data_IF_984589196836
#
_entry.id   IF_984589196836
#
_cell.length_a   1.000
_cell.length_b   1.000
_cell.length_c   1.000
_cell.angle_alpha   90.00
_cell.angle_beta   90.00
_cell.angle_gamma   90.00
#
_symmetry.space_group_name_H-M   'P 1'
#
loop_
_entity.id
_entity.type
_entity.pdbx_description
1 polymer ?
#
# COMPACT_ATOMS: atom_id res chain seq x y z
N UNK A 1 -9.42 -18.54 -19.57
CA UNK A 1 -8.40 -18.25 -18.50
C UNK A 1 -8.47 -16.72 -18.45
N UNK A 2 -8.56 -15.72 -17.55
CA UNK A 2 -8.53 -14.23 -17.09
C UNK A 2 -7.09 -13.78 -17.66
N UNK A 3 -6.70 -13.02 -17.95
CA UNK A 3 -5.11 -12.70 -18.17
C UNK A 3 -5.14 -11.25 -16.99
N UNK A 4 -4.33 -11.03 -16.12
CA UNK A 4 -4.07 -9.90 -15.29
C UNK A 4 -2.14 -9.73 -15.72
N UNK A 5 -2.63 -7.99 -16.03
CA UNK A 5 -1.21 -7.53 -16.11
C UNK A 5 -0.83 -6.36 -15.07
N UNK A 6 0.51 -7.12 -14.59
CA UNK A 6 0.83 -6.21 -13.33
C UNK A 6 1.81 -5.50 -13.61
N UNK A 7 1.81 -3.82 -12.92
CA UNK A 7 2.92 -3.32 -13.22
C UNK A 7 3.55 -3.29 -11.37
N UNK A 8 4.89 -3.34 -11.24
CA UNK A 8 5.55 -3.02 -9.77
C UNK A 8 5.25 -4.85 -9.39
N UNK A 9 4.99 -5.95 -10.03
CA UNK A 9 4.87 -6.93 -9.87
C UNK A 9 5.88 -7.87 -9.19
N UNK A 10 7.35 -7.19 -9.46
CA UNK A 10 8.32 -7.74 -8.51
C UNK A 10 8.64 -7.23 -6.98
N UNK A 11 7.70 -5.62 -6.53
CA UNK A 11 7.58 -5.76 -5.35
C UNK A 11 7.07 -6.15 -4.06
N UNK A 12 7.54 -5.84 -2.83
CA UNK A 12 6.47 -7.01 -1.76
C UNK A 12 5.20 -7.15 -2.00
N UNK A 13 4.10 -6.04 -2.17
CA UNK A 13 2.62 -6.26 -2.51
C UNK A 13 2.36 -7.20 -4.05
N UNK A 14 3.39 -6.69 -4.86
CA UNK A 14 3.10 -7.35 -6.11
C UNK A 14 3.81 -8.84 -6.11
N UNK A 15 4.44 -9.30 -5.67
CA UNK A 15 4.75 -10.82 -5.32
C UNK A 15 3.65 -11.73 -4.92
N UNK A 16 2.92 -11.22 -3.65
CA UNK A 16 2.19 -11.52 -3.21
C UNK A 16 0.87 -11.86 -3.95
N UNK A 17 0.72 -10.39 -4.71
CA UNK A 17 -0.98 -10.38 -5.45
C UNK A 17 -0.86 -11.73 -6.81
N UNK A 18 0.83 -11.46 -7.17
CA UNK A 18 1.29 -12.65 -8.26
C UNK A 18 0.66 -14.15 -8.03
N UNK A 19 1.28 -13.99 -6.80
CA UNK A 19 1.38 -15.41 -6.31
C UNK A 19 0.11 -16.14 -5.94
N UNK A 20 -1.21 -15.49 -5.10
CA UNK A 20 -2.43 -15.66 -5.45
C UNK A 20 -3.56 -15.74 -6.78
N UNK A 21 -2.86 -14.52 -7.28
CA UNK A 21 -3.31 -14.71 -8.62
C UNK A 21 -3.16 -15.93 -9.29
N UNK A 22 -1.92 -16.86 -9.33
CA UNK A 22 -1.41 -18.09 -10.39
C UNK A 22 -2.35 -19.15 -9.76
N UNK A 23 -1.92 -19.22 -8.17
CA UNK A 23 -3.06 -20.17 -7.70
C UNK A 23 -4.60 -20.28 -7.92
N UNK A 24 -4.98 -18.60 -7.78
CA UNK A 24 -6.46 -19.14 -8.42
C UNK A 24 -6.58 -19.60 -10.12
N UNK A 25 -5.63 -19.32 -10.92
CA UNK A 25 -5.91 -19.98 -12.14
C UNK A 25 -5.96 -18.85 -13.30
N UNK A 26 -5.54 -17.58 -12.75
CA UNK A 26 -5.14 -16.29 -13.75
C UNK A 26 -3.93 -16.00 -14.49
N UNK A 27 -3.86 -16.46 -15.68
CA UNK A 27 -2.63 -15.62 -16.23
C UNK A 27 -1.64 -14.33 -16.02
N UNK A 28 -0.65 -14.73 -15.72
CA UNK A 28 -0.37 -13.11 -15.20
C UNK A 28 0.79 -12.68 -15.90
N UNK A 29 0.60 -11.25 -16.24
CA UNK A 29 1.98 -11.17 -17.03
C UNK A 29 2.52 -9.91 -16.19
N UNK A 30 3.52 -9.47 -16.01
CA UNK A 30 4.58 -8.37 -15.35
C UNK A 30 5.21 -7.34 -16.39
N UNK A 31 4.30 -6.26 -16.19
CA UNK A 31 5.50 -5.24 -16.48
C UNK A 31 6.44 -4.91 -16.28
N UNK A 32 7.90 -4.92 -16.80
CA UNK A 32 9.26 -4.62 -16.68
C UNK A 32 9.88 -3.74 -17.44
N UNK A 33 10.71 -3.57 -16.95
CA UNK A 33 11.54 -2.34 -17.27
C UNK A 33 12.81 -3.23 -18.14
N UNK A 34 13.31 -4.04 -17.51
CA UNK A 34 14.30 -5.00 -18.52
C UNK A 34 13.73 -5.10 -19.75
N UNK A 35 14.37 -5.16 -20.54
CA UNK A 35 14.07 -5.39 -22.16
C UNK A 35 14.69 -6.99 -22.53
N UNK A 36 14.63 -7.93 -21.67
CA UNK A 36 14.87 -8.88 -21.89
C UNK A 36 13.62 -9.70 -21.99
N UNK A 37 13.67 -10.50 -23.05
CA UNK A 37 12.45 -11.71 -23.69
C UNK A 37 12.41 -12.53 -22.29
N UNK A 38 11.36 -12.68 -21.67
CA UNK A 38 11.08 -13.72 -20.78
C UNK A 38 9.39 -14.04 -20.84
N UNK A 39 9.46 -15.26 -20.83
CA UNK A 39 7.47 -15.73 -20.68
C UNK A 39 7.33 -15.11 -19.45
N UNK A 40 5.88 -14.73 -19.35
CA UNK A 40 5.07 -13.82 -18.45
C UNK A 40 5.67 -12.39 -17.87
N UNK A 41 6.84 -11.81 -19.31
CA UNK A 41 6.75 -10.30 -18.35
C UNK A 41 6.57 -9.85 -20.12
N UNK A 42 6.41 -8.28 -20.00
CA UNK A 42 6.30 -7.81 -21.51
C UNK A 42 7.08 -6.13 -20.45
N UNK A 43 7.47 -5.45 -22.10
CA UNK A 43 8.02 -4.62 -21.45
C UNK A 43 7.88 -3.17 -21.46
N UNK A 44 7.99 -2.46 -20.33
CA UNK A 44 7.26 -0.72 -20.47
C UNK A 44 8.52 0.11 -20.33
N UNK A 45 8.77 1.21 -20.82
CA UNK A 45 9.86 2.34 -20.35
C UNK A 45 8.84 3.49 -20.00
N UNK A 46 9.01 4.05 -19.07
CA UNK A 46 8.06 4.73 -18.57
C UNK A 46 8.53 6.18 -18.75
N UNK A 47 9.98 6.69 -19.12
CA UNK A 47 10.93 7.60 -19.60
C UNK A 47 10.72 7.75 -20.98
N UNK A 48 10.75 7.26 -21.95
CA UNK A 48 10.89 7.15 -23.15
C UNK A 48 9.36 6.90 -23.63
N UNK A 49 8.17 6.65 -22.79
CA UNK A 49 6.85 6.76 -23.02
C UNK A 49 6.23 5.33 -23.69
N UNK A 50 6.65 4.12 -23.30
CA UNK A 50 6.77 3.26 -24.45
C UNK A 50 6.07 1.69 -23.22
N UNK A 51 5.39 1.25 -23.56
CA UNK A 51 4.69 0.55 -23.54
C UNK A 51 4.46 -0.98 -24.53
N UNK A 52 4.54 -2.79 -24.38
CA UNK A 52 3.91 -3.18 -24.91
C UNK A 52 2.48 -3.30 -25.40
N UNK A 53 2.10 -2.97 -26.36
CA UNK A 53 0.84 -2.81 -27.01
C UNK A 53 -0.04 -4.01 -26.93
N UNK A 54 0.70 -5.08 -27.04
CA UNK A 54 0.17 -6.74 -27.19
C UNK A 54 -0.27 -7.33 -25.77
N UNK A 55 0.37 -6.55 -24.48
CA UNK A 55 0.38 -6.82 -23.24
C UNK A 55 -1.32 -5.99 -23.00
N UNK A 56 -1.12 -4.90 -23.54
CA UNK A 56 -2.50 -3.93 -23.00
C UNK A 56 -3.47 -4.67 -24.18
N UNK A 57 -3.70 -4.93 -25.33
CA UNK A 57 -4.72 -5.59 -26.05
C UNK A 57 -5.18 -6.81 -25.60
N UNK A 58 -4.03 -7.92 -24.89
CA UNK A 58 -4.56 -9.24 -24.10
C UNK A 58 -4.87 -9.48 -22.99
N UNK A 59 -5.16 -8.44 -21.71
CA UNK A 59 -5.13 -7.95 -20.81
C UNK A 59 -6.55 -8.22 -20.31
N UNK A 60 -7.37 -8.82 -19.46
CA UNK A 60 -8.42 -8.14 -19.16
C UNK A 60 -9.05 -7.60 -17.63
N UNK A 61 -7.68 -7.78 -16.97
CA UNK A 61 -7.33 -6.76 -15.62
C UNK A 61 -5.89 -6.29 -15.90
N UNK A 62 -5.85 -5.00 -15.20
CA UNK A 62 -4.70 -4.14 -14.72
C UNK A 62 -4.60 -4.11 -13.13
N UNK A 63 -3.04 -4.69 -12.73
CA UNK A 63 -3.03 -3.96 -11.43
C UNK A 63 -1.93 -3.81 -11.47
N UNK A 64 -2.09 -2.17 -10.67
CA UNK A 64 -0.96 -0.93 -10.68
C UNK A 64 -0.31 -0.80 -9.86
N UNK A 65 0.65 -1.25 -9.40
CA UNK A 65 1.69 -1.46 -8.11
C UNK A 65 2.96 -0.19 -8.09
N UNK A 66 3.00 0.01 -9.63
CA UNK A 66 4.14 0.72 -9.66
C UNK A 66 4.62 2.47 -8.67
N UNK A 67 5.67 2.48 -8.35
CA UNK A 67 6.18 2.97 -7.65
C UNK A 67 7.29 3.28 -6.44
N UNK A 68 8.33 4.26 -6.42
CA UNK A 68 9.36 4.04 -6.04
C UNK A 68 8.67 3.97 -4.53
N UNK A 69 9.51 3.47 -3.63
CA UNK A 69 9.26 3.02 -2.08
C UNK A 69 9.70 4.47 -1.43
N UNK A 70 8.65 4.60 -0.59
CA UNK A 70 8.86 6.25 -0.11
C UNK A 70 9.97 5.98 1.23
N UNK A 71 10.26 5.00 1.86
CA UNK A 71 11.03 4.44 2.63
C UNK A 71 12.03 4.26 2.80
N UNK A 72 12.41 3.79 1.17
CA UNK A 72 13.89 3.20 0.73
C UNK A 72 15.09 4.46 1.00
N UNK A 73 14.88 5.55 0.88
CA UNK A 73 16.01 6.59 1.19
C UNK A 73 15.26 7.95 1.65
N UNK A 74 16.02 8.47 2.76
CA UNK A 74 16.10 9.85 3.15
C UNK A 74 15.22 10.94 1.83
N UNK A 75 14.45 11.64 2.55
CA UNK A 75 13.72 12.69 1.65
C UNK A 75 14.66 14.13 1.46
N UNK A 76 15.16 14.21 -0.11
CA UNK A 76 15.45 15.42 -0.41
C UNK A 76 14.32 15.87 -1.83
N UNK A 77 14.49 17.06 -2.36
CA UNK A 77 13.85 17.27 -2.76
C UNK A 77 13.34 16.61 -4.43
N UNK A 78 14.86 16.10 -4.58
CA UNK A 78 14.98 15.11 -6.01
C UNK A 78 14.11 14.14 -5.28
N UNK A 79 14.15 13.47 -4.24
CA UNK A 79 13.74 12.06 -3.43
C UNK A 79 12.21 12.12 -3.87
N UNK A 80 11.68 13.12 -3.25
CA UNK A 80 10.40 13.57 -3.26
C UNK A 80 9.52 13.81 -4.95
N UNK A 81 10.36 14.09 -5.91
CA UNK A 81 10.33 14.76 -7.03
C UNK A 81 9.86 13.12 -7.49
N UNK A 82 11.12 11.74 -7.45
CA UNK A 82 11.02 10.35 -7.89
C UNK A 82 9.59 9.77 -7.46
N UNK A 83 9.67 10.20 -6.03
CA UNK A 83 8.25 9.46 -5.43
C UNK A 83 6.77 9.84 -6.45
N UNK A 84 7.01 11.05 -6.11
CA UNK A 84 5.81 11.82 -7.37
C UNK A 84 5.40 11.19 -8.85
N UNK A 85 7.18 11.35 -9.41
CA UNK A 85 6.98 10.97 -10.74
C UNK A 85 7.20 9.43 -11.10
N UNK A 86 7.19 9.05 -10.15
CA UNK A 86 7.24 7.32 -10.57
C UNK A 86 5.80 6.68 -10.35
N UNK A 87 4.91 7.25 -9.62
CA UNK A 87 3.42 7.21 -9.68
C UNK A 87 2.64 7.76 -10.69
N UNK A 88 2.94 9.16 -10.57
CA UNK A 88 2.10 9.85 -11.97
C UNK A 88 2.30 9.63 -13.38
N UNK A 89 3.35 9.35 -14.04
CA UNK A 89 4.09 9.33 -15.12
C UNK A 89 3.58 7.38 -15.90
N UNK A 90 3.95 6.95 -14.43
CA UNK A 90 3.32 5.38 -14.95
C UNK A 90 2.19 5.32 -15.13
N UNK A 91 0.95 6.10 -13.96
CA UNK A 91 -0.29 5.99 -14.38
C UNK A 91 -0.61 6.68 -15.49
N UNK A 92 0.03 7.61 -16.26
CA UNK A 92 -0.17 8.56 -17.16
C UNK A 92 0.03 7.78 -18.65
N UNK A 93 1.38 7.10 -18.46
CA UNK A 93 1.35 6.00 -19.35
C UNK A 93 0.52 4.74 -20.07
N UNK A 94 -0.44 4.11 -18.72
CA UNK A 94 -1.16 3.29 -18.60
C UNK A 94 -2.08 4.21 -19.09
N UNK A 95 -2.68 4.86 -18.68
CA UNK A 95 -4.01 5.58 -19.74
C UNK A 95 -3.88 5.83 -21.01
N UNK A 96 -3.11 6.60 -21.53
CA UNK A 96 -2.26 6.61 -22.96
C UNK A 96 -2.60 5.23 -23.54
N UNK A 97 -2.03 4.51 -23.02
CA UNK A 97 -1.90 2.67 -23.97
C UNK A 97 -3.16 2.18 -23.77
N UNK A 98 -4.07 2.26 -22.97
CA UNK A 98 -5.52 1.77 -22.58
C UNK A 98 -6.25 2.96 -23.89
N UNK A 99 -5.81 4.34 -24.25
CA UNK A 99 -6.43 4.94 -25.09
C UNK A 99 -6.20 4.36 -26.13
N UNK A 100 -5.10 4.48 -26.78
CA UNK A 100 -3.95 4.38 -28.14
C UNK A 100 -4.50 2.78 -28.43
N UNK A 101 -4.20 1.90 -27.94
CA UNK A 101 -4.65 0.49 -28.27
C UNK A 101 -5.96 0.20 -28.21
N UNK A 102 -6.53 -0.49 -29.12
CA UNK A 102 -7.65 -1.56 -29.23
C UNK A 102 -7.49 -2.52 -27.43
N UNK A 103 -8.44 -3.23 -27.10
CA UNK A 103 -8.08 -3.31 -26.00
C UNK A 103 -9.54 -4.04 -25.02
N UNK A 104 -9.42 -5.25 -24.28
CA UNK A 104 -10.67 -5.81 -23.71
C UNK A 104 -10.47 -5.83 -22.17
N UNK A 105 -9.43 -4.83 -21.35
CA UNK A 105 -9.32 -4.66 -20.10
C UNK A 105 -10.88 -3.93 -19.81
N UNK A 106 -11.24 -4.67 -18.94
CA UNK A 106 -12.99 -4.49 -18.17
C UNK A 106 -12.31 -3.82 -16.65
N UNK A 107 -11.34 -3.62 -15.86
CA UNK A 107 -11.11 -3.14 -14.77
C UNK A 107 -9.44 -2.86 -14.69
N UNK A 108 -9.26 -1.63 -13.50
CA UNK A 108 -7.69 -1.36 -13.29
C UNK A 108 -8.40 -0.85 -11.90
N UNK A 109 -6.92 -1.43 -11.23
CA UNK A 109 -6.93 -1.79 -10.16
C UNK A 109 -5.91 -1.22 -9.06
N UNK A 110 -5.83 0.10 -8.84
CA UNK A 110 -4.55 0.77 -8.78
C UNK A 110 -4.30 0.94 -6.90
N UNK A 111 -2.84 0.65 -6.84
CA UNK A 111 -2.52 1.08 -5.10
C UNK A 111 -2.71 2.74 -5.17
N UNK A 112 -2.81 3.02 -3.74
CA UNK A 112 -2.79 4.41 -3.43
C UNK A 112 -2.27 4.00 -1.55
N UNK A 113 -2.26 4.96 -1.09
CA UNK A 113 -2.11 5.02 -0.22
C UNK A 113 -2.46 5.74 1.34
N UNK A 114 -2.72 4.92 2.98
CA UNK A 114 -3.33 6.29 3.74
C UNK A 114 -2.25 7.18 3.66
N UNK A 115 -1.25 7.53 2.92
CA UNK A 115 -0.71 8.99 3.01
C UNK A 115 -1.56 10.42 2.76
N UNK A 116 -2.36 9.44 2.00
CA UNK A 116 -3.30 10.70 1.07
C UNK A 116 -4.12 11.49 2.79
N UNK A 117 -4.07 10.82 3.96
CA UNK A 117 -4.62 11.39 5.18
C UNK A 117 -3.25 12.16 6.37
N UNK A 118 -3.51 13.02 6.99
CA UNK A 118 -2.83 13.62 7.52
C UNK A 118 -2.72 13.09 9.21
N UNK A 119 -2.38 13.81 10.49
CA UNK A 119 -2.52 12.91 11.53
C UNK A 119 -3.83 13.10 11.91
N UNK A 120 -4.25 12.29 13.47
CA UNK A 120 -5.71 12.39 13.55
C UNK A 120 -5.99 13.71 14.56
N UNK A 121 -7.41 14.44 14.32
CA UNK A 121 -7.72 15.21 14.57
C UNK A 121 -7.87 15.87 15.80
N UNK A 122 -7.62 14.61 16.89
CA UNK A 122 -7.68 14.70 18.18
C UNK A 122 -6.79 14.16 19.18
N UNK A 123 -5.74 14.16 18.26
CA UNK A 123 -3.98 13.59 19.18
C UNK A 123 -3.81 14.08 20.25
N UNK A 124 -4.44 15.14 21.00
CA UNK A 124 -4.50 15.65 22.24
C UNK A 124 -5.90 14.87 23.09
N UNK A 125 -6.18 14.45 22.85
CA UNK A 125 -7.59 13.94 23.86
C UNK A 125 -7.45 12.24 24.58
N UNK A 126 -7.00 12.65 25.88
CA UNK A 126 -6.39 11.55 26.45
C UNK A 126 -7.38 10.83 27.01
N UNK A 127 -8.60 10.77 26.30
CA UNK A 127 -9.95 9.88 27.09
C UNK A 127 -10.39 8.78 26.13
N UNK A 128 -9.80 8.66 24.78
CA UNK A 128 -10.00 7.57 23.54
C UNK A 128 -9.79 6.50 24.74
N UNK A 129 -11.18 5.79 25.22
CA UNK A 129 -11.11 3.97 25.32
C UNK A 129 -11.45 3.31 24.30
N UNK A 130 -10.44 2.36 23.93
CA UNK A 130 -10.00 1.55 23.28
C UNK A 130 -11.17 0.88 21.74
N UNK A 131 -12.21 1.20 22.25
CA UNK A 131 -13.27 0.77 21.59
C UNK A 131 -13.94 1.76 20.20
N UNK A 132 -13.38 3.20 20.72
CA UNK A 132 -13.86 4.29 20.08
C UNK A 132 -12.86 4.48 18.73
N UNK A 133 -11.65 3.86 19.04
CA UNK A 133 -10.71 4.63 17.74
C UNK A 133 -11.24 3.59 16.16
N UNK A 134 -11.85 3.06 15.98
CA UNK A 134 -12.45 2.40 14.92
C UNK A 134 -13.67 3.18 14.78
N UNK A 135 -14.20 3.50 15.32
CA UNK A 135 -15.30 4.26 14.91
C UNK A 135 -15.28 5.98 14.66
N UNK A 136 -14.18 6.63 14.83
CA UNK A 136 -13.94 7.75 14.47
C UNK A 136 -12.77 7.92 13.57
N UNK A 137 -11.92 6.83 12.87
CA UNK A 137 -11.25 7.02 11.83
C UNK A 137 -11.56 7.45 10.75
N UNK A 138 -10.45 7.99 9.79
CA UNK A 138 -10.24 8.68 8.53
C UNK A 138 -11.62 7.46 7.81
N UNK A 139 -12.21 8.12 6.63
CA UNK A 139 -13.23 7.39 5.70
C UNK A 139 -12.58 7.98 4.32
N UNK A 140 -13.08 7.14 3.33
CA UNK A 140 -12.49 7.38 1.76
C UNK A 140 -13.29 8.86 1.36
N UNK A 141 -13.91 9.23 1.82
CA UNK A 141 -14.38 10.60 1.47
C UNK A 141 -13.64 11.78 2.12
N UNK A 142 -13.14 11.24 3.30
CA UNK A 142 -12.14 12.78 3.62
C UNK A 142 -11.32 13.20 2.77
N UNK A 143 -11.39 14.33 2.65
CA UNK A 143 -10.28 14.87 1.84
C UNK A 143 -8.32 15.26 1.86
N UNK A 144 -7.86 15.02 0.92
CA UNK A 144 -6.24 14.69 0.74
C UNK A 144 -5.56 15.60 1.68
N UNK A 145 -4.97 15.31 2.89
CA UNK A 145 -4.10 16.22 3.55
C UNK A 145 -2.88 16.92 2.69
N UNK A 146 -2.67 18.24 2.80
CA UNK A 146 -1.90 19.14 2.49
C UNK A 146 -0.64 19.43 2.58
N UNK A 147 -0.12 17.70 3.21
CA UNK A 147 1.33 17.65 3.37
C UNK A 147 2.04 17.11 1.75
N UNK A 148 3.41 16.30 1.82
CA UNK A 148 3.84 16.12 0.90
C UNK A 148 3.45 14.13 0.21
N UNK A 149 2.64 13.40 1.23
CA UNK A 149 2.16 12.48 1.15
C UNK A 149 0.87 12.65 0.63
N UNK A 150 0.16 13.33 1.26
CA UNK A 150 -1.56 13.43 0.61
C UNK A 150 -1.42 14.32 -1.06
N UNK A 151 -0.56 15.28 -0.86
CA UNK A 151 -0.75 16.19 -2.18
C UNK A 151 -0.07 14.80 -3.28
N UNK A 152 0.94 13.61 -2.50
CA UNK A 152 1.08 12.93 -3.81
C UNK A 152 0.39 11.85 -4.12
N UNK A 153 -0.37 11.38 -2.94
CA UNK A 153 -1.90 10.44 -3.27
C UNK A 153 -2.68 10.99 -3.82
N UNK A 154 -3.00 12.31 -3.60
CA UNK A 154 -3.72 13.05 -4.60
C UNK A 154 -3.60 13.08 -6.07
N UNK A 155 -2.36 13.16 -6.33
CA UNK A 155 -1.44 13.83 -7.73
C UNK A 155 -2.02 11.85 -8.38
N UNK A 156 -1.60 11.11 -7.62
CA UNK A 156 -1.76 9.78 -8.06
C UNK A 156 -2.82 9.02 -8.48
N UNK A 157 -3.82 9.55 -7.82
CA UNK A 157 -5.38 8.84 -8.20
C UNK A 157 -5.78 9.69 -9.02
N UNK A 158 -5.27 10.88 -9.25
CA UNK A 158 -5.91 12.00 -10.07
C UNK A 158 -4.99 11.45 -11.41
N UNK A 159 -3.86 10.99 -11.50
CA UNK A 159 -2.79 10.46 -12.88
C UNK A 159 -3.96 9.87 -13.57
N UNK A 160 -4.15 8.59 -12.57
CA UNK A 160 -5.13 7.18 -13.60
C UNK A 160 -6.70 7.08 -13.11
N UNK A 161 -7.35 8.18 -13.03
CA UNK A 161 -8.93 8.83 -12.90
C UNK A 161 -9.00 8.39 -14.41
N UNK A 162 -8.78 9.24 -15.17
CA UNK A 162 -8.45 9.02 -16.61
C UNK A 162 -9.51 7.58 -17.12
N UNK A 163 -8.74 6.55 -16.89
CA UNK A 163 -9.41 5.51 -17.19
C UNK A 163 -10.40 5.07 -16.76
N UNK A 164 -11.56 5.84 -16.11
CA UNK A 164 -12.83 5.97 -15.96
C UNK A 164 -13.51 6.65 -17.17
N UNK A 165 -12.82 7.95 -18.01
CA UNK A 165 -13.44 8.70 -19.02
C UNK A 165 -14.28 7.74 -19.94
N UNK A 166 -15.46 8.42 -20.27
CA UNK A 166 -16.74 7.60 -21.70
C UNK A 166 -15.82 8.25 -23.12
N UNK A 167 -14.80 8.14 -23.14
CA UNK A 167 -14.07 8.50 -24.40
C UNK A 167 -12.76 7.36 -25.17
N UNK A 168 -12.69 7.10 -26.22
CA UNK A 168 -11.52 6.41 -27.29
C UNK A 168 -11.08 4.84 -26.26
N UNK A 169 -12.09 4.27 -25.57
CA UNK A 169 -11.65 2.84 -25.54
C UNK A 169 -11.06 2.82 -24.00
N UNK A 170 -11.41 3.78 -23.39
CA UNK A 170 -11.53 3.52 -21.81
C UNK A 170 -12.44 3.55 -21.21
N UNK A 171 -13.68 4.34 -20.49
CA UNK A 171 -14.50 3.98 -19.69
C UNK A 171 -14.22 2.16 -18.82
N UNK A 172 -12.95 2.25 -18.18
CA UNK A 172 -12.69 0.92 -17.01
C UNK A 172 -13.24 1.23 -16.21
N UNK A 173 -13.46 0.12 -14.72
CA UNK A 173 -13.65 0.31 -13.62
C UNK A 173 -12.46 0.30 -12.94
N UNK A 174 -12.57 1.60 -12.08
CA UNK A 174 -11.34 1.58 -11.12
C UNK A 174 -11.53 1.28 -9.93
N UNK A 175 -11.19 0.64 -9.40
CA UNK A 175 -10.34 0.66 -7.92
C UNK A 175 -9.64 1.15 -7.02
N UNK A 176 -9.32 2.09 -6.46
CA UNK A 176 -7.72 2.30 -6.09
C UNK A 176 -7.99 2.27 -4.42
N UNK A 177 -6.51 1.42 -3.96
CA UNK A 177 -6.81 0.85 -2.67
C UNK A 177 -5.90 1.52 -2.38
N UNK A 178 -6.24 2.90 -0.86
CA UNK A 178 -5.54 3.16 -0.30
C UNK A 178 -4.65 2.31 1.07
N UNK A 179 -3.72 1.68 0.89
CA UNK A 179 -2.94 1.19 1.83
C UNK A 179 -2.04 1.40 2.79
N UNK A 180 -2.80 0.77 3.80
CA UNK A 180 -1.83 0.91 5.00
C UNK A 180 -0.52 0.57 5.27
N UNK A 181 0.07 0.52 6.66
CA UNK A 181 1.29 -0.26 6.79
C UNK A 181 1.22 -1.56 6.62
N UNK A 182 1.81 -2.17 5.12
CA UNK A 182 2.06 -3.63 4.66
C UNK A 182 3.11 -4.19 5.97
N UNK A 183 2.44 -5.33 6.71
CA UNK A 183 3.32 -5.92 7.67
C UNK A 183 3.51 -7.29 6.86
N UNK A 184 4.71 -7.88 6.36
CA UNK A 184 5.25 -8.88 5.72
C UNK A 184 6.89 -9.47 6.56
N UNK A 185 7.28 -10.41 5.85
CA UNK A 185 8.75 -10.94 6.52
C UNK A 185 9.48 -11.18 5.56
N UNK A 186 8.87 -10.51 4.40
CA UNK A 186 10.05 -10.30 3.13
C UNK A 186 10.30 -8.71 2.49
N UNK A 187 10.06 -8.26 4.11
CA UNK A 187 10.49 -6.63 3.68
C UNK A 187 9.63 -5.66 3.97
N UNK A 188 9.02 -4.25 3.59
CA UNK A 188 8.59 -3.20 4.79
C UNK A 188 9.05 -3.05 5.55
N UNK A 189 7.87 -2.38 6.33
CA UNK A 189 7.92 -1.74 7.82
C UNK A 189 8.67 -2.40 8.68
N UNK A 190 7.88 -4.28 8.70
CA UNK A 190 8.31 -4.70 9.74
C UNK A 190 9.65 -5.44 9.57
N UNK A 191 10.76 -5.07 8.93
CA UNK A 191 12.28 -5.30 8.78
C UNK A 191 12.50 -4.57 9.51
N UNK A 192 12.56 -3.13 9.74
CA UNK A 192 12.96 -1.91 10.25
C UNK A 192 12.22 -2.08 12.17
N UNK A 193 11.51 -2.82 12.51
CA UNK A 193 11.13 -3.00 13.66
C UNK A 193 12.03 -4.77 14.44
N UNK A 194 12.16 -5.05 12.83
CA UNK A 194 13.35 -6.31 13.39
C UNK A 194 14.56 -6.32 13.69
N UNK A 195 15.21 -5.34 12.98
CA UNK A 195 16.92 -4.81 13.17
C UNK A 195 16.92 -4.39 14.62
N UNK A 196 16.32 -3.95 15.51
CA UNK A 196 16.73 -3.88 16.89
C UNK A 196 15.99 -4.96 17.58
N UNK A 197 15.37 -5.72 17.54
CA UNK A 197 15.13 -7.17 17.86
C UNK A 197 16.15 -8.05 17.50
N UNK A 198 17.17 -8.00 17.17
CA UNK A 198 18.14 -9.09 16.11
C UNK A 198 19.00 -8.84 17.64
N UNK A 199 19.04 -7.62 18.54
CA UNK A 199 20.11 -7.45 20.11
C UNK A 199 18.46 -7.33 21.11
N UNK A 200 17.85 -8.34 20.47
CA UNK A 200 16.81 -8.42 21.49
C UNK A 200 16.30 -7.35 22.55
N UNK A 201 16.02 -6.18 21.52
CA UNK A 201 16.17 -4.70 21.71
C UNK A 201 14.55 -4.18 21.35
N UNK A 202 13.74 -3.95 22.33
CA UNK A 202 12.25 -3.29 21.27
C UNK A 202 12.64 -2.18 21.57
N UNK A 203 12.53 -1.61 20.23
CA UNK A 203 13.06 -0.09 20.07
C UNK A 203 11.41 0.61 20.17
N UNK A 204 10.87 1.03 20.95
CA UNK A 204 9.83 2.15 20.77
C UNK A 204 9.88 3.52 20.36
N UNK A 205 9.08 3.78 19.35
CA UNK A 205 9.47 5.35 18.84
C UNK A 205 8.74 6.31 19.34
N UNK A 206 9.41 7.38 19.77
CA UNK A 206 8.64 8.15 20.81
C UNK A 206 8.07 8.07 21.84
N UNK A 207 7.28 8.28 22.17
CA UNK A 207 6.61 7.95 23.22
C UNK A 207 5.27 6.78 22.88
N UNK A 208 5.77 6.13 21.77
CA UNK A 208 4.93 4.84 21.42
C UNK A 208 3.32 4.76 21.75
N UNK A 209 2.79 6.00 21.50
CA UNK A 209 1.57 6.11 21.72
C UNK A 209 0.95 6.29 20.00
N UNK A 210 1.70 6.35 19.28
CA UNK A 210 0.96 7.15 17.78
C UNK A 210 0.61 5.39 16.84
N UNK A 211 -0.59 5.89 16.54
CA UNK A 211 -1.93 4.79 15.59
C UNK A 211 -1.21 4.75 14.25
N UNK A 212 -1.02 2.83 14.43
CA UNK A 212 -0.53 2.23 13.36
C UNK A 212 -1.80 1.70 12.44
N UNK A 213 -2.55 2.44 11.34
CA UNK A 213 -3.34 1.78 10.81
C UNK A 213 -2.12 0.95 9.70
N UNK A 214 -2.65 -0.52 9.68
CA UNK A 214 -1.43 -1.44 9.19
C UNK A 214 -2.29 -2.93 8.52
N UNK A 215 -1.65 -3.22 7.73
CA UNK A 215 -2.63 -4.34 6.65
C UNK A 215 -1.59 -5.60 6.61
N UNK A 216 -2.22 -6.95 6.92
CA UNK A 216 -0.89 -7.93 6.39
C UNK A 216 -1.14 -7.88 4.72
N UNK A 217 0.00 -8.20 4.32
CA UNK A 217 0.58 -8.35 2.92
C UNK A 217 -0.34 -9.68 2.52
N UNK A 218 -0.80 -10.72 3.29
CA UNK A 218 -1.80 -11.50 2.40
C UNK A 218 -3.00 -11.02 1.91
N UNK A 219 -3.85 -10.20 3.25
CA UNK A 219 -5.06 -9.73 3.10
C UNK A 219 -5.00 -8.56 2.15
N UNK A 220 -3.62 -7.71 2.17
CA UNK A 220 -3.77 -6.89 0.99
C UNK A 220 -3.60 -7.62 -0.75
N UNK A 221 -3.02 -8.22 -0.63
CA UNK A 221 -3.12 -9.53 -1.74
C UNK A 221 -4.56 -9.79 -1.82
N UNK A 222 -5.13 -10.37 -1.15
CA UNK A 222 -6.61 -10.60 -1.07
C UNK A 222 -7.69 -9.88 -1.96
N UNK A 223 -7.43 -8.35 -1.28
CA UNK A 223 -8.03 -7.49 -1.11
C UNK A 223 -8.07 -6.35 -3.25
N UNK A 224 -6.41 -6.65 -3.65
CA UNK A 224 -6.45 -6.74 -4.76
C UNK A 224 -7.24 -7.67 -5.70
N UNK A 225 -7.02 -8.91 -5.56
CA UNK A 225 -7.98 -10.31 -6.11
C UNK A 225 -9.40 -10.07 -5.95
N UNK A 226 -9.41 -9.65 -5.08
CA UNK A 226 -11.21 -9.87 -4.54
C UNK A 226 -11.82 -8.16 -5.82
N UNK A 227 -11.02 -7.14 -5.44
CA UNK A 227 -11.44 -6.10 -6.35
C UNK A 227 -11.36 -6.38 -7.84
N UNK A 228 -10.88 -7.25 -8.29
CA UNK A 228 -10.74 -8.04 -9.32
C UNK A 228 -11.97 -8.81 -9.76
N UNK A 229 -12.57 -9.85 -8.73
CA UNK A 229 -13.36 -10.68 -8.57
C UNK A 229 -15.26 -9.98 -8.35
N UNK A 230 -15.64 -8.63 -7.92
CA UNK A 230 -16.02 -7.93 -7.01
C UNK A 230 -16.48 -6.79 -8.06
N UNK A 231 -17.20 -6.84 -8.96
CA UNK A 231 -17.30 -6.04 -10.07
C UNK A 231 -18.40 -4.95 -9.97
N UNK A 232 -19.16 -4.85 -8.51
CA UNK A 232 -19.87 -3.65 -7.73
C UNK A 232 -18.72 -3.02 -7.00
N UNK A 233 -17.42 -3.19 -6.36
CA UNK A 233 -16.53 -2.17 -6.28
C UNK A 233 -15.94 -0.90 -7.40
N UNK A 234 -16.45 0.23 -7.40
CA UNK A 234 -15.54 1.58 -7.79
C UNK A 234 -14.92 2.76 -6.71
N UNK A 235 -14.36 3.19 -7.16
CA UNK A 235 -13.18 4.08 -6.24
C UNK A 235 -12.57 3.90 -5.39
N UNK A 236 -12.17 4.65 -4.80
CA UNK A 236 -11.32 4.39 -3.60
C UNK A 236 -11.60 3.75 -1.93
N UNK A 237 -11.39 2.62 -1.87
CA UNK A 237 -11.31 1.82 -0.78
C UNK A 237 -10.13 1.86 0.20
N UNK A 238 -10.09 1.96 1.61
CA UNK A 238 -8.79 2.47 2.77
C UNK A 238 -8.94 0.67 2.69
N UNK A 239 -6.87 0.13 2.52
CA UNK A 239 -6.64 -1.21 2.95
C UNK A 239 -5.95 -0.80 3.87
N UNK A 240 -6.78 -1.50 5.05
CA UNK A 240 -6.50 -1.09 6.82
C UNK A 240 -7.16 -2.28 7.21
N UNK A 241 -6.45 -3.20 8.22
CA UNK A 241 -7.24 -4.06 9.50
C UNK A 241 -7.67 -3.82 10.09
N UNK A 242 -8.92 -4.03 10.50
CA UNK A 242 -10.09 -3.81 11.24
C UNK A 242 -9.63 -3.11 12.39
N UNK A 243 -8.83 -3.57 13.15
CA UNK A 243 -7.78 -3.19 14.56
C UNK A 243 -6.86 -2.45 14.62
N UNK A 244 -6.73 -1.01 14.68
CA UNK A 244 -5.40 -0.21 14.32
C UNK A 244 -4.42 -0.45 15.95
N UNK A 245 -2.91 -0.19 15.88
CA UNK A 245 -2.21 -1.10 16.97
C UNK A 245 -1.35 0.19 17.49
N UNK A 246 -1.44 0.44 18.44
CA UNK A 246 -0.04 1.27 19.21
C UNK A 246 1.33 1.00 18.24
N UNK A 247 2.09 1.78 18.38
CA UNK A 247 3.51 1.38 17.92
C UNK A 247 4.44 0.70 19.54
N UNK A 248 4.06 1.31 20.02
CA UNK A 248 4.58 0.08 21.50
C UNK A 248 4.04 -0.97 21.26
N UNK A 249 2.40 -0.98 21.22
CA UNK A 249 1.73 -2.52 20.71
C UNK A 249 2.57 -3.80 19.99
N UNK A 250 2.53 -3.12 18.56
CA UNK A 250 3.20 -3.54 17.69
C UNK A 250 4.94 -3.81 17.57
N UNK A 251 5.38 -3.14 18.62
CA UNK A 251 6.57 -3.32 19.14
C UNK A 251 6.98 -4.47 20.13
N UNK A 252 5.92 -4.92 21.54
CA UNK A 252 6.12 -5.43 21.84
C UNK A 252 5.70 -6.69 21.92
N UNK A 253 4.64 -7.18 20.92
CA UNK A 253 4.15 -8.40 20.18
C UNK A 253 5.21 -8.41 19.39
N UNK A 254 6.10 -8.15 18.33
CA UNK A 254 6.51 -8.83 17.68
C UNK A 254 8.02 -8.97 19.00
N UNK A 255 8.51 -8.33 20.09
CA UNK A 255 9.42 -9.19 20.84
C UNK A 255 9.50 -10.06 21.53
N UNK A 256 7.64 -10.21 21.90
CA UNK A 256 7.33 -11.24 22.74
C UNK A 256 6.92 -12.68 22.18
N UNK A 257 7.09 -12.37 20.64
CA UNK A 257 6.48 -13.69 20.24
C UNK A 257 7.64 -14.46 19.34
N UNK A 258 9.11 -13.43 19.13
CA UNK A 258 10.24 -13.85 19.66
C UNK A 258 11.33 -14.53 20.41
N UNK A 259 10.80 -13.52 21.65
CA UNK A 259 11.50 -13.78 22.71
C UNK A 259 11.04 -14.19 24.52
N UNK A 260 9.52 -13.87 23.99
CA UNK A 260 8.86 -14.66 25.28
C UNK A 260 9.07 -13.43 25.86
N UNK A 261 9.48 -13.45 27.46
CA UNK A 261 9.64 -11.90 28.46
C UNK A 261 10.93 -11.94 28.15
N UNK A 262 11.91 -12.34 27.27
CA UNK A 262 12.89 -12.52 27.59
C UNK A 262 14.15 -11.30 26.64
N UNK A 263 13.68 -9.57 26.62
CA UNK A 263 13.92 -8.81 25.87
C UNK A 263 13.87 -7.50 26.62
N UNK A 264 14.25 -6.43 25.89
CA UNK A 264 14.73 -5.09 26.69
C UNK A 264 14.09 -3.84 26.13
N UNK A 265 13.18 -3.15 26.46
CA UNK A 265 12.58 -2.40 26.03
C UNK A 265 12.92 -1.11 26.30
N UNK A 266 13.19 -0.16 24.60
CA UNK A 266 14.24 1.08 24.99
C UNK A 266 12.94 1.99 24.01
N UNK A 267 13.29 3.39 24.73
CA UNK A 267 12.38 4.53 23.82
C UNK A 267 13.29 5.20 23.12
N UNK A 268 12.79 5.21 22.04
CA UNK A 268 14.01 6.25 20.63
C UNK A 268 13.16 7.69 20.89
N UNK A 269 13.77 8.98 21.23
CA UNK A 269 13.39 9.83 21.31
C UNK A 269 13.32 10.74 20.14
N UNK A 270 12.20 11.18 19.79
CA UNK A 270 12.11 12.07 18.58
C UNK A 270 12.81 13.16 17.86
N UNK A 271 13.39 13.47 18.97
CA UNK A 271 14.79 14.04 18.12
C UNK A 271 15.86 13.29 17.55
N UNK A 272 16.10 12.16 18.00
CA UNK A 272 17.59 10.94 17.39
C UNK A 272 16.47 10.30 15.86
N UNK A 273 15.12 10.93 15.65
CA UNK A 273 14.81 10.07 15.06
C UNK A 273 14.25 11.09 13.74
N UNK A 274 14.17 12.47 14.34
CA UNK A 274 14.27 13.69 13.38
C UNK A 274 15.92 13.49 12.43
N UNK A 275 17.12 13.32 13.40
CA UNK A 275 18.34 13.46 12.95
C UNK A 275 18.44 12.24 11.94
N UNK A 276 17.99 10.72 12.41
CA UNK A 276 18.14 9.55 11.31
C UNK A 276 17.38 9.88 9.68
N UNK A 277 16.01 10.39 10.12
CA UNK A 277 15.20 9.88 9.06
C UNK A 277 14.66 11.55 8.17
N UNK A 278 15.10 12.94 8.97
CA UNK A 278 14.51 14.22 8.68
C UNK A 278 13.45 14.19 9.08
N UNK A 279 13.11 14.32 7.68
CA UNK A 279 11.31 15.04 7.34
C UNK A 279 10.30 14.25 7.54
N UNK A 280 10.99 12.69 6.99
CA UNK A 280 10.16 11.20 6.82
C UNK A 280 9.72 10.69 8.54
N UNK A 281 10.53 11.29 9.73
CA UNK A 281 10.30 10.95 11.04
C UNK A 281 8.92 11.60 11.32
N UNK A 282 8.01 12.76 10.71
CA UNK A 282 6.86 13.08 10.82
C UNK A 282 5.43 12.12 10.74
N UNK A 283 6.20 11.35 9.36
CA UNK A 283 5.24 10.09 9.19
C UNK A 283 5.37 8.50 10.46
N UNK A 284 6.64 8.59 10.44
CA UNK A 284 7.03 7.43 11.97
C UNK A 284 6.48 8.32 13.26
N UNK A 285 6.25 9.59 13.61
CA UNK A 285 5.81 9.89 14.66
C UNK A 285 4.29 10.16 14.98
N UNK A 286 3.37 10.67 13.26
CA UNK A 286 2.20 10.94 13.64
C UNK A 286 1.00 9.41 13.88
N UNK A 287 0.16 9.46 14.32
CA UNK A 287 -1.14 8.90 14.51
C UNK A 287 -1.78 9.19 13.26
N UNK A 288 -2.25 8.15 12.45
CA UNK A 288 -2.95 8.35 11.27
C UNK A 288 -4.01 6.77 11.51
N UNK A 289 -5.29 7.25 11.81
CA UNK A 289 -6.56 6.00 12.42
C UNK A 289 -7.56 6.38 11.16
N UNK A 290 -7.66 4.75 10.21
CA UNK A 290 -8.23 5.07 9.45
C UNK A 290 -9.50 3.46 9.02
N UNK A 291 -10.36 3.87 8.83
CA UNK A 291 -11.64 3.38 8.91
C UNK A 291 -11.28 2.07 7.81
N UNK A 292 -11.67 0.90 8.04
CA UNK A 292 -11.62 -0.35 6.95
C UNK A 292 -13.63 -0.73 6.61
N UNK A 293 -14.26 0.19 6.90
CA UNK A 293 -15.62 0.19 6.77
C UNK A 293 -16.05 -0.10 5.67
N UNK A 294 -15.54 0.75 4.77
CA UNK A 294 -16.26 0.94 3.09
C UNK A 294 -15.63 -0.89 2.64
N UNK A 295 -14.73 -1.26 2.65
CA UNK A 295 -14.59 -2.50 2.54
C UNK A 295 -15.08 -3.47 2.95
N UNK A 296 -15.25 -3.25 4.44
CA UNK A 296 -16.06 -4.55 5.14
C UNK A 296 -17.38 -4.45 4.66
N UNK A 297 -18.06 -3.67 4.26
CA UNK A 297 -19.45 -3.12 3.80
C UNK A 297 -19.66 -3.88 2.29
N UNK A 298 -18.44 -3.78 1.76
CA UNK A 298 -18.73 -4.26 0.33
C UNK A 298 -18.28 -5.93 0.75
N UNK A 299 -18.23 -6.56 1.61
CA UNK A 299 -17.99 -7.78 2.09
C UNK A 299 -16.75 -8.62 2.29
N UNK A 300 -16.02 -7.79 2.05
CA UNK A 300 -14.43 -8.16 2.03
C UNK A 300 -14.48 -8.99 3.30
N UNK A 301 -13.88 -9.95 3.56
CA UNK A 301 -13.48 -10.89 5.18
C UNK A 301 -12.17 -10.91 5.28
N UNK A 302 -11.45 -9.94 6.32
CA UNK A 302 -9.89 -10.25 6.32
C UNK A 302 -9.87 -11.53 7.18
N UNK A 303 -7.95 -11.97 7.16
CA UNK A 303 -8.21 -13.60 7.52
C UNK A 303 -7.07 -12.59 8.70
N UNK A 304 -6.57 -11.92 8.35
CA UNK A 304 -5.79 -11.35 9.48
C UNK A 304 -6.35 -10.11 10.43
N UNK A 305 -7.64 -10.08 11.19
CA UNK A 305 -7.82 -8.64 11.79
C UNK A 305 -7.21 -8.38 12.62
N UNK A 306 -6.58 -9.00 13.23
CA UNK A 306 -5.65 -8.80 14.48
C UNK A 306 -4.49 -8.62 14.38
N UNK A 307 -3.18 -8.15 14.75
CA UNK A 307 -2.25 -8.21 14.98
C UNK A 307 -1.33 -9.06 15.40
N UNK A 308 -1.67 -9.57 16.88
CA UNK A 308 -1.21 -10.90 17.00
C UNK A 308 -1.37 -12.34 16.01
N UNK A 309 -2.62 -12.43 15.59
CA UNK A 309 -2.69 -13.59 14.32
C UNK A 309 -2.13 -12.66 13.07
N UNK A 310 -2.32 -12.18 12.65
CA UNK A 310 -1.17 -11.92 11.82
C UNK A 310 0.85 -12.24 11.81
N UNK A 311 0.75 -11.33 13.21
CA UNK A 311 2.66 -11.47 13.39
C UNK A 311 2.53 -13.32 13.34
N UNK A 312 1.69 -13.96 13.99
CA UNK A 312 2.43 -15.18 14.25
C UNK A 312 2.61 -16.21 13.70
N UNK A 313 1.59 -15.73 12.64
CA UNK A 313 1.60 -16.75 11.49
C UNK A 313 2.86 -16.26 10.19
N UNK A 314 3.59 -15.24 10.39
CA UNK A 314 4.46 -14.33 9.59
C UNK A 314 6.31 -15.44 9.29
N UNK A 315 5.82 -16.49 10.03
CA UNK A 315 7.20 -17.66 10.59
C UNK A 315 8.83 -16.26 10.51
N UNK A 316 9.03 -15.57 11.88
CA UNK A 316 10.02 -14.22 11.61
C UNK A 316 10.80 -15.26 12.10
#
# INVERSE_FOLDING_TARGET
MARVLITGGTGLVGTAVKNLLLQKGYEVVLLTRSTMSKEGYAHWDINAGTIDATAIATADYIIHLAGAGVADKRWSVARKQEILDSRTKSSALLVKALEETPNKVKAVISASAIGWYGPDKNSHSNNAHNNDIAAQGFVETDPSYPDFLGTTCAAWEASIAPVTANTNGLQKRLVCLRTGIVLSKHGGALKEFLKPLALRMAAILGNGKQTISWIDVRDLAKMFVYAIENESMSGSYNAVAPVPVSNKTLTKTLASLLYGKFYMTAYVPSFILKIMLGEMSIEVLKSTTVSPQKIQDAGFVFDYPEISKSLSTLDL
#
